data_IF_945955653238
#
_entry.id   IF_945955653238
#
_cell.length_a   1.000
_cell.length_b   1.000
_cell.length_c   1.000
_cell.angle_alpha   90.00
_cell.angle_beta   90.00
_cell.angle_gamma   90.00
#
_symmetry.space_group_name_H-M   'P 1'
#
loop_
_entity.id
_entity.type
_entity.pdbx_description
1 polymer ?
#
# COMPACT_ATOMS: atom_id res chain seq x y z
N UNK A 1 0.99 -20.42 7.44
CA UNK A 1 -0.42 -19.12 8.27
C UNK A 1 -1.52 -19.34 8.33
N UNK A 2 -1.91 -20.71 7.31
CA UNK A 2 -3.38 -21.42 7.94
C UNK A 2 -3.65 -22.53 8.72
N UNK A 3 -3.01 -22.60 10.07
CA UNK A 3 -3.13 -22.81 11.34
C UNK A 3 -3.60 -22.59 12.14
N UNK A 4 -3.08 -21.07 12.11
CA UNK A 4 -3.14 -19.94 13.32
C UNK A 4 -5.01 -19.14 13.16
N UNK A 5 -4.90 -19.04 11.81
CA UNK A 5 -6.12 -18.96 11.44
C UNK A 5 -7.27 -19.55 12.21
N UNK A 6 -7.23 -20.65 11.70
CA UNK A 6 -8.18 -22.33 11.93
C UNK A 6 -8.22 -22.37 13.08
N UNK A 7 -7.27 -22.16 14.40
CA UNK A 7 -6.73 -22.01 15.81
C UNK A 7 -7.84 -20.96 16.45
N UNK A 8 -7.32 -19.71 15.94
CA UNK A 8 -8.40 -18.63 16.22
C UNK A 8 -9.69 -18.91 15.90
N UNK A 9 -10.45 -19.12 14.90
CA UNK A 9 -11.72 -19.39 14.67
C UNK A 9 -12.29 -20.56 15.21
N UNK A 10 -12.00 -21.27 15.58
CA UNK A 10 -12.31 -22.56 16.76
C UNK A 10 -12.36 -22.70 17.56
N UNK A 11 -11.21 -21.87 18.18
CA UNK A 11 -11.06 -21.40 19.79
C UNK A 11 -11.80 -20.10 20.43
N UNK A 12 -12.42 -19.32 18.91
CA UNK A 12 -13.00 -18.32 19.34
C UNK A 12 -14.53 -18.59 19.29
N UNK A 13 -14.94 -19.37 18.64
CA UNK A 13 -16.12 -19.83 18.65
C UNK A 13 -16.33 -20.58 19.67
N UNK A 14 -15.59 -22.22 20.22
CA UNK A 14 -16.07 -22.75 21.50
C UNK A 14 -15.88 -21.64 22.68
N UNK A 15 -15.00 -20.32 22.87
CA UNK A 15 -15.21 -19.69 23.75
C UNK A 15 -16.23 -18.76 23.85
N UNK A 16 -16.78 -18.21 22.94
CA UNK A 16 -18.15 -18.06 22.59
C UNK A 16 -19.39 -18.66 22.94
N UNK A 17 -19.53 -20.25 22.31
CA UNK A 17 -20.10 -20.79 22.66
C UNK A 17 -20.42 -21.03 24.60
N UNK A 18 -19.36 -21.14 24.81
CA UNK A 18 -18.75 -21.61 26.59
C UNK A 18 -19.83 -20.10 27.32
N UNK A 19 -19.12 -19.23 27.10
CA UNK A 19 -19.75 -17.99 27.73
C UNK A 19 -21.48 -17.71 27.42
N UNK A 20 -21.70 -17.94 26.42
CA UNK A 20 -23.72 -17.80 25.70
C UNK A 20 -24.13 -18.55 26.71
N UNK A 21 -23.42 -19.83 26.68
CA UNK A 21 -24.22 -20.86 26.78
C UNK A 21 -23.74 -20.91 28.62
N UNK A 22 -23.40 -20.51 29.18
CA UNK A 22 -23.40 -20.00 30.54
C UNK A 22 -24.14 -18.90 31.10
N UNK A 23 -24.28 -17.76 29.95
CA UNK A 23 -25.26 -16.62 30.44
C UNK A 23 -26.78 -16.94 30.45
N UNK A 24 -26.70 -17.69 29.24
CA UNK A 24 -28.11 -18.43 28.69
C UNK A 24 -28.92 -19.08 29.80
N UNK A 25 -27.81 -20.35 30.64
CA UNK A 25 -28.43 -20.88 31.55
C UNK A 25 -28.94 -20.15 33.30
N UNK A 26 -28.19 -18.88 33.26
CA UNK A 26 -28.61 -18.05 34.22
C UNK A 26 -29.57 -17.15 33.90
N UNK A 27 -29.99 -16.78 32.89
CA UNK A 27 -31.13 -15.72 32.94
C UNK A 27 -32.21 -16.58 31.24
N UNK A 28 -33.47 -16.23 31.51
CA UNK A 28 -34.29 -16.32 30.68
C UNK A 28 -33.33 -16.09 28.93
N UNK A 29 -34.13 -17.28 27.96
CA UNK A 29 -33.67 -17.07 26.40
C UNK A 29 -33.40 -15.76 26.21
N UNK A 30 -35.10 -14.50 26.11
CA UNK A 30 -35.33 -13.63 25.58
C UNK A 30 -33.97 -12.56 26.16
N UNK A 31 -33.77 -12.51 27.45
CA UNK A 31 -32.83 -12.23 27.95
C UNK A 31 -31.25 -11.92 27.64
N UNK A 32 -31.02 -13.27 27.69
CA UNK A 32 -29.74 -13.77 26.83
C UNK A 32 -28.98 -13.56 25.21
N UNK A 33 -30.54 -13.71 24.88
CA UNK A 33 -30.56 -12.99 23.17
C UNK A 33 -30.25 -11.10 23.04
N UNK A 34 -30.96 -10.39 24.03
CA UNK A 34 -30.91 -9.26 24.38
C UNK A 34 -29.27 -8.68 24.17
N UNK A 35 -29.25 -9.63 25.55
CA UNK A 35 -27.46 -9.10 25.66
C UNK A 35 -26.73 -8.95 24.85
N UNK A 36 -26.76 -10.64 23.86
CA UNK A 36 -26.22 -10.40 23.31
C UNK A 36 -25.97 -9.62 21.39
N UNK A 37 -27.58 -9.37 21.60
CA UNK A 37 -27.34 -8.53 20.40
C UNK A 37 -26.82 -6.81 20.67
N UNK A 38 -27.16 -6.73 22.18
CA UNK A 38 -26.44 -5.10 22.55
C UNK A 38 -25.19 -5.29 22.76
N UNK A 39 -24.44 -6.42 23.08
CA UNK A 39 -23.00 -6.59 23.26
C UNK A 39 -22.20 -6.74 21.69
N UNK A 40 -22.88 -7.14 21.01
CA UNK A 40 -22.47 -7.36 19.27
C UNK A 40 -22.74 -5.85 18.70
N UNK A 41 -23.70 -5.22 19.07
CA UNK A 41 -23.52 -3.59 18.79
C UNK A 41 -22.73 -2.87 19.10
N UNK A 42 -22.70 -2.70 20.19
CA UNK A 42 -21.65 -2.17 21.10
C UNK A 42 -19.91 -2.41 20.25
N UNK A 43 -19.89 -3.73 20.11
CA UNK A 43 -18.51 -4.12 19.33
C UNK A 43 -18.22 -3.72 18.18
N UNK A 44 -19.19 -3.64 17.35
CA UNK A 44 -19.22 -3.19 15.73
C UNK A 44 -19.18 -1.55 15.82
N UNK A 45 -19.82 -0.98 16.64
CA UNK A 45 -19.52 0.60 17.20
C UNK A 45 -18.08 0.90 17.46
N UNK A 46 -17.59 -0.06 18.14
CA UNK A 46 -16.16 -0.32 19.07
C UNK A 46 -15.25 0.10 17.92
N UNK A 47 -15.45 -1.26 17.14
CA UNK A 47 -14.45 -1.45 15.88
C UNK A 47 -14.82 -0.05 14.83
N UNK A 48 -15.95 0.31 14.70
CA UNK A 48 -15.73 1.81 13.60
C UNK A 48 -15.17 2.73 14.52
N UNK A 49 -15.36 2.41 15.33
CA UNK A 49 -14.46 3.86 16.35
C UNK A 49 -12.68 3.66 16.02
N UNK A 50 -12.46 2.46 16.74
CA UNK A 50 -10.90 2.71 17.01
C UNK A 50 -10.51 1.95 15.63
N UNK A 51 -11.18 1.49 14.07
CA UNK A 51 -10.42 0.90 13.27
C UNK A 51 -11.43 2.19 12.05
N UNK A 52 -11.02 3.36 11.98
CA UNK A 52 -11.38 4.16 10.74
C UNK A 52 -11.40 3.70 9.78
N UNK A 53 -12.38 3.20 8.80
CA UNK A 53 -12.22 2.59 7.50
C UNK A 53 -11.23 3.50 6.44
N UNK A 54 -9.96 2.93 6.65
CA UNK A 54 -8.89 3.49 5.99
C UNK A 54 -9.34 2.48 4.70
N UNK A 55 -10.54 1.84 4.40
CA UNK A 55 -11.01 1.65 3.00
C UNK A 55 -11.58 2.96 2.50
N UNK A 56 -10.70 3.67 2.51
CA UNK A 56 -10.75 4.55 1.01
C UNK A 56 -10.64 3.24 -0.07
N UNK A 57 -12.43 3.39 -0.57
CA UNK A 57 -12.30 2.55 -1.98
C UNK A 57 -11.68 3.07 -2.54
N UNK A 58 -10.37 2.07 -2.67
CA UNK A 58 -9.23 2.60 -4.05
C UNK A 58 -10.13 2.01 -5.37
N UNK A 59 -10.56 3.05 -6.01
CA UNK A 59 -11.16 2.91 -7.36
C UNK A 59 -9.59 2.04 -8.19
N UNK A 60 -9.71 1.02 -8.28
CA UNK A 60 -8.97 -0.03 -8.64
C UNK A 60 -9.26 -0.63 -10.38
N UNK A 61 -10.70 0.41 -11.05
CA UNK A 61 -11.01 0.72 -12.02
C UNK A 61 -9.26 0.91 -13.09
N UNK A 62 -9.03 0.14 -13.81
CA UNK A 62 -8.21 -0.24 -15.23
C UNK A 62 -8.13 1.38 -15.92
N UNK A 63 -6.86 1.84 -15.64
CA UNK A 63 -6.50 3.24 -16.19
C UNK A 63 -5.22 3.38 -17.55
N UNK A 64 -5.57 3.98 -18.60
CA UNK A 64 -5.05 3.32 -20.20
C UNK A 64 -4.54 4.83 -20.17
N UNK A 65 -4.07 5.58 -18.76
CA UNK A 65 -3.69 7.31 -19.07
C UNK A 65 -1.96 7.12 -19.00
N UNK A 66 -1.40 6.21 -18.28
CA UNK A 66 0.32 6.09 -18.78
C UNK A 66 0.48 5.27 -19.48
N UNK A 67 1.37 6.21 -20.88
CA UNK A 67 2.07 5.36 -21.68
C UNK A 67 3.32 4.39 -21.19
N UNK A 68 3.45 3.67 -21.92
CA UNK A 68 4.54 2.52 -21.38
C UNK A 68 5.95 3.17 -21.68
N UNK A 69 6.34 3.54 -21.30
CA UNK A 69 8.17 4.11 -21.59
C UNK A 69 9.07 3.02 -23.06
N UNK A 70 9.53 3.58 -23.87
CA UNK A 70 10.37 3.23 -24.98
C UNK A 70 11.66 3.15 -24.59
N UNK A 71 12.12 2.03 -24.48
CA UNK A 71 13.69 2.07 -24.47
C UNK A 71 14.15 2.18 -25.66
N UNK A 72 15.60 2.29 -25.53
CA UNK A 72 16.10 2.34 -26.81
C UNK A 72 16.99 1.06 -27.43
N UNK A 73 17.41 0.36 -26.33
CA UNK A 73 17.84 -1.17 -26.14
C UNK A 73 16.80 -1.82 -24.77
N UNK A 74 16.25 -2.60 -25.30
CA UNK A 74 15.31 -3.67 -24.37
C UNK A 74 16.25 -4.34 -23.68
N UNK A 75 16.71 -4.30 -22.09
CA UNK A 75 17.16 -5.43 -21.16
C UNK A 75 16.35 -6.72 -21.59
N UNK A 76 17.16 -7.43 -21.54
CA UNK A 76 17.01 -8.81 -21.51
C UNK A 76 17.04 -9.63 -19.89
N UNK A 77 18.29 -9.25 -19.12
CA UNK A 77 18.03 -9.59 -17.96
C UNK A 77 18.22 -8.42 -16.98
N UNK A 78 18.10 -8.86 -15.86
CA UNK A 78 18.77 -8.02 -14.80
C UNK A 78 17.01 -7.24 -14.15
N UNK A 79 17.50 -6.46 -12.83
CA UNK A 79 16.63 -5.42 -12.12
C UNK A 79 16.42 -4.13 -12.89
N UNK A 80 15.49 -3.51 -12.89
CA UNK A 80 15.17 -2.15 -13.05
C UNK A 80 14.81 -1.63 -11.49
N UNK A 81 15.62 -0.46 -12.10
CA UNK A 81 15.80 0.44 -10.83
C UNK A 81 14.98 1.73 -11.56
N UNK A 82 13.85 2.18 -10.91
CA UNK A 82 13.27 3.38 -11.39
C UNK A 82 13.34 4.27 -10.45
N UNK A 83 13.92 5.97 -10.71
CA UNK A 83 14.32 6.68 -9.56
C UNK A 83 13.23 7.86 -10.57
N UNK A 84 12.39 8.47 -9.65
CA UNK A 84 11.51 9.23 -9.40
C UNK A 84 11.83 10.60 -8.53
N UNK A 85 12.26 11.75 -9.21
CA UNK A 85 12.76 12.79 -8.30
C UNK A 85 12.04 14.13 -8.00
N UNK A 86 11.81 14.39 -6.78
CA UNK A 86 10.66 15.25 -6.44
C UNK A 86 11.34 16.63 -6.42
N UNK A 87 11.25 17.37 -6.21
CA UNK A 87 11.12 19.15 -5.65
C UNK A 87 10.17 19.56 -4.73
N UNK A 88 10.02 19.49 -3.46
CA UNK A 88 8.99 19.74 -2.69
C UNK A 88 9.69 21.00 -1.69
N UNK A 89 8.26 21.71 -0.91
CA UNK A 89 8.76 22.69 -0.28
C UNK A 89 9.30 22.19 1.42
N UNK A 90 9.96 22.33 1.59
CA UNK A 90 10.42 21.39 3.09
C UNK A 90 9.70 21.66 4.21
N UNK A 91 8.92 22.90 4.35
CA UNK A 91 7.89 22.82 5.17
C UNK A 91 6.76 21.92 5.29
N UNK A 92 6.38 21.39 4.22
CA UNK A 92 5.16 20.62 3.67
C UNK A 92 5.87 18.83 3.50
N UNK A 93 7.39 18.73 4.11
CA UNK A 93 7.92 17.67 4.03
C UNK A 93 7.44 16.10 4.72
N UNK A 94 6.84 16.60 5.62
CA UNK A 94 6.01 15.81 6.43
C UNK A 94 4.98 15.21 6.00
N UNK A 95 4.40 15.92 5.53
CA UNK A 95 2.78 15.49 4.76
C UNK A 95 3.24 14.97 3.78
N UNK A 96 4.52 14.89 2.64
CA UNK A 96 4.88 14.46 1.42
C UNK A 96 5.67 13.12 2.25
N UNK A 97 5.84 13.18 3.18
CA UNK A 97 6.40 11.28 3.71
C UNK A 97 5.03 10.50 4.04
N UNK A 98 3.97 11.39 4.35
CA UNK A 98 2.87 10.35 4.45
C UNK A 98 2.08 9.97 3.32
N UNK A 99 2.09 10.88 2.23
CA UNK A 99 1.91 10.40 1.32
C UNK A 99 2.59 9.34 0.35
N UNK A 100 3.81 9.26 0.47
CA UNK A 100 4.64 8.58 0.06
C UNK A 100 4.50 7.01 0.33
N UNK A 101 3.91 7.09 1.94
CA UNK A 101 3.55 5.42 2.22
C UNK A 101 2.32 4.57 1.46
N UNK A 102 1.64 5.46 0.73
CA UNK A 102 0.85 5.08 0.00
C UNK A 102 0.88 4.47 -1.11
N UNK A 103 2.00 5.74 -1.78
CA UNK A 103 2.89 5.02 -2.53
C UNK A 103 3.76 3.76 -2.79
N UNK A 104 4.38 3.45 -1.69
CA UNK A 104 4.92 2.05 -1.14
C UNK A 104 3.36 1.27 -1.39
N UNK A 105 2.78 0.88 -1.18
CA UNK A 105 1.37 0.52 -0.70
C UNK A 105 1.02 0.33 -1.99
N UNK A 106 0.82 0.93 -2.85
CA UNK A 106 0.35 0.80 -4.31
C UNK A 106 1.49 0.01 -5.35
N UNK A 107 2.77 0.48 -4.77
CA UNK A 107 4.15 0.13 -5.73
C UNK A 107 4.40 -1.38 -5.72
N UNK A 108 4.08 -1.84 -4.23
CA UNK A 108 4.19 -3.26 -4.07
C UNK A 108 3.18 -4.10 -4.05
N UNK A 109 1.72 -3.49 -4.24
CA UNK A 109 0.48 -4.41 -4.39
C UNK A 109 0.92 -4.67 -6.36
N UNK A 110 1.34 -3.61 -7.22
CA UNK A 110 1.67 -3.95 -8.28
C UNK A 110 2.66 -4.67 -8.61
N UNK A 111 3.13 -5.00 -8.43
CA UNK A 111 4.73 -6.19 -7.65
C UNK A 111 5.66 -5.87 -7.66
N UNK A 112 6.40 -4.04 -7.51
CA UNK A 112 7.43 -4.05 -7.47
C UNK A 112 8.40 -5.38 -6.03
N UNK A 113 9.58 -5.25 -6.46
CA UNK A 113 10.33 -5.91 -5.79
C UNK A 113 10.68 -5.47 -4.35
N UNK A 114 10.70 -4.09 -4.48
CA UNK A 114 11.21 -2.94 -3.38
C UNK A 114 10.67 -1.51 -3.88
N UNK A 115 10.58 -0.34 -2.57
CA UNK A 115 10.52 0.61 -2.74
C UNK A 115 11.36 1.26 -1.78
N UNK A 116 11.97 2.55 -1.94
CA UNK A 116 12.77 3.22 -1.08
C UNK A 116 12.23 4.78 -1.42
N UNK A 117 11.93 5.48 -0.14
CA UNK A 117 11.77 7.46 -0.42
C UNK A 117 13.66 7.22 0.23
N UNK A 118 14.44 8.42 -0.61
CA UNK A 118 15.44 8.73 -0.10
C UNK A 118 15.40 10.14 -0.23
N UNK A 119 16.08 10.86 0.71
CA UNK A 119 15.93 11.90 1.34
C UNK A 119 17.21 12.23 0.89
N UNK A 120 17.58 13.92 -0.11
CA UNK A 120 19.19 14.63 -0.24
C UNK A 120 19.32 15.35 1.26
N UNK A 121 20.77 14.92 1.78
CA UNK A 121 21.19 15.15 2.95
C UNK A 121 21.31 16.86 2.86
N UNK A 122 21.87 17.46 1.55
CA UNK A 122 22.37 18.95 1.49
C UNK A 122 20.91 19.38 0.82
N UNK A 123 20.30 19.08 0.26
CA UNK A 123 19.30 19.86 -0.19
C UNK A 123 17.72 19.04 0.28
N UNK A 124 17.00 19.64 1.50
CA UNK A 124 16.09 19.63 2.54
C UNK A 124 14.40 19.26 1.66
N UNK A 125 14.61 20.02 0.55
CA UNK A 125 13.67 19.98 -0.95
C UNK A 125 14.02 18.81 -1.80
N UNK A 126 14.52 18.10 -1.59
CA UNK A 126 14.57 16.64 -2.78
C UNK A 126 14.41 15.72 -2.05
N UNK A 127 13.45 14.80 -2.66
CA UNK A 127 13.11 13.26 -2.25
C UNK A 127 13.40 12.59 -3.98
N UNK A 128 14.11 11.49 -3.68
CA UNK A 128 14.08 10.10 -4.86
C UNK A 128 13.25 9.02 -4.31
N UNK A 129 11.93 9.13 -4.68
CA UNK A 129 11.21 7.14 -5.03
C UNK A 129 12.41 6.67 -5.50
N UNK A 130 12.55 5.38 -4.98
CA UNK A 130 13.12 4.71 -5.57
C UNK A 130 12.52 3.24 -5.91
N UNK A 131 12.12 2.48 -7.22
CA UNK A 131 11.47 1.03 -7.30
C UNK A 131 12.50 0.21 -8.00
N UNK A 132 12.18 -1.03 -7.45
CA UNK A 132 13.13 -1.99 -7.83
C UNK A 132 11.92 -3.15 -8.64
N UNK A 133 11.62 -3.19 -10.44
CA UNK A 133 11.02 -4.45 -10.62
C UNK A 133 11.88 -5.41 -10.73
N UNK A 134 11.17 -6.36 -11.02
CA UNK A 134 12.20 -7.94 -11.49
C UNK A 134 12.88 -7.89 -12.82
N UNK A 135 12.09 -7.34 -13.38
CA UNK A 135 12.68 -7.28 -14.86
C UNK A 135 12.02 -6.01 -15.73
N UNK A 136 12.42 -5.32 -17.76
CA UNK A 136 12.12 -4.79 -17.90
C UNK A 136 10.45 -4.66 -18.45
N UNK A 137 10.26 -6.51 -18.43
CA UNK A 137 9.10 -6.83 -19.08
C UNK A 137 8.00 -6.71 -18.06
N UNK A 138 8.27 -6.95 -16.41
CA UNK A 138 7.72 -6.70 -15.51
C UNK A 138 7.25 -5.24 -14.91
N UNK A 139 8.48 -4.52 -15.41
CA UNK A 139 8.09 -2.92 -15.69
C UNK A 139 7.34 -2.63 -16.60
N UNK A 140 6.96 -3.09 -17.78
CA UNK A 140 5.88 -2.59 -18.75
C UNK A 140 4.73 -2.94 -17.74
N UNK A 141 4.40 -4.43 -17.73
CA UNK A 141 3.16 -4.79 -17.31
C UNK A 141 2.77 -3.75 -16.34
N UNK A 142 3.49 -3.19 -15.31
CA UNK A 142 2.87 -2.68 -14.27
C UNK A 142 2.41 -1.58 -14.80
N UNK A 143 2.41 -1.02 -16.27
CA UNK A 143 1.93 0.17 -16.52
C UNK A 143 0.10 -0.53 -17.18
N UNK A 144 0.41 -1.32 -17.71
CA UNK A 144 -1.43 -2.21 -17.55
C UNK A 144 -2.03 -2.07 -16.53
N UNK A 145 -1.42 -2.99 -14.92
CA UNK A 145 -1.96 -2.55 -14.12
C UNK A 145 -2.45 -1.40 -12.97
N UNK A 146 -2.35 -0.27 -13.84
CA UNK A 146 -2.30 1.35 -13.29
C UNK A 146 -4.21 1.20 -12.92
N UNK A 147 -4.23 1.37 -11.71
CA UNK A 147 -5.65 1.89 -11.67
C UNK A 147 -6.20 3.06 -11.38
N UNK A 148 -7.18 3.74 -11.39
CA UNK A 148 -7.90 5.26 -11.41
C UNK A 148 -6.95 5.65 -9.92
N UNK A 149 -7.17 5.04 -8.61
CA UNK A 149 -6.57 5.49 -7.52
C UNK A 149 -5.13 6.13 -8.01
N UNK A 150 -4.60 5.00 -8.48
CA UNK A 150 -3.00 5.07 -8.92
C UNK A 150 -3.13 6.65 -9.87
N UNK A 151 -3.75 6.73 -10.49
CA UNK A 151 -3.73 8.33 -11.32
C UNK A 151 -3.87 9.29 -10.01
N UNK A 152 -4.77 9.25 -9.15
CA UNK A 152 -5.48 10.29 -8.62
C UNK A 152 -3.96 10.31 -7.20
N UNK A 153 -3.43 9.21 -7.22
CA UNK A 153 -2.30 9.30 -5.87
C UNK A 153 -0.70 10.50 -6.97
N UNK A 154 -0.79 9.53 -8.33
CA UNK A 154 0.54 10.36 -8.62
C UNK A 154 -0.21 11.70 -8.72
N UNK A 155 -1.40 12.27 -9.23
CA UNK A 155 -1.57 13.52 -8.88
C UNK A 155 -1.40 14.65 -7.90
N UNK A 156 -1.98 13.86 -6.67
CA UNK A 156 -1.82 14.48 -5.49
C UNK A 156 0.38 14.35 -5.13
N UNK A 157 1.19 13.36 -5.62
CA UNK A 157 2.23 13.41 -5.54
C UNK A 157 2.63 14.76 -6.65
N UNK A 158 2.38 14.77 -7.42
CA UNK A 158 2.98 16.06 -8.13
C UNK A 158 2.50 17.39 -7.87
N UNK A 159 1.17 17.44 -7.21
CA UNK A 159 1.19 18.78 -6.32
C UNK A 159 1.91 19.03 -5.50
N UNK A 160 2.77 18.45 -5.12
CA UNK A 160 3.57 18.76 -4.01
C UNK A 160 5.36 19.22 -4.89
N UNK A 161 5.24 19.03 -5.86
CA UNK A 161 6.06 19.54 -7.03
C UNK A 161 6.22 20.84 -6.96
N UNK A 162 7.47 21.64 -6.87
CA UNK A 162 7.83 22.94 -6.82
C UNK A 162 7.93 23.17 -8.65
N UNK A 163 8.73 22.78 -8.81
CA UNK A 163 9.01 22.91 -10.33
C UNK A 163 8.13 23.37 -11.62
N UNK A 164 7.97 23.73 -12.37
CA UNK A 164 7.30 23.90 -13.68
C UNK A 164 7.28 22.82 -14.64
N UNK A 165 8.69 21.93 -14.66
CA UNK A 165 8.66 20.77 -15.45
C UNK A 165 8.30 19.76 -14.54
N UNK A 166 8.06 18.52 -15.05
CA UNK A 166 7.80 17.16 -14.12
C UNK A 166 8.33 16.64 -13.70
N UNK A 167 8.41 15.74 -12.43
CA UNK A 167 9.43 15.02 -11.82
C UNK A 167 10.43 14.10 -13.13
N UNK A 168 12.00 14.56 -13.11
CA UNK A 168 12.91 13.71 -13.58
C UNK A 168 12.16 12.40 -13.02
N UNK A 169 12.66 11.27 -14.20
CA UNK A 169 12.35 9.72 -14.29
C UNK A 169 13.71 8.78 -15.02
N UNK A 170 14.43 8.54 -13.84
CA UNK A 170 15.51 7.53 -14.51
C UNK A 170 15.48 6.54 -13.94
N UNK A 171 15.40 5.32 -15.51
CA UNK A 171 15.52 4.06 -15.65
C UNK A 171 16.90 3.59 -15.73
N UNK A 172 17.46 2.79 -14.54
CA UNK A 172 18.95 1.99 -14.50
C UNK A 172 18.99 0.65 -14.65
N UNK A 173 19.12 -0.12 -15.60
CA UNK A 173 19.56 -1.41 -15.82
C UNK A 173 20.69 -2.18 -14.16
N UNK A 174 20.38 -2.73 -13.15
CA UNK A 174 21.26 -3.16 -12.02
C UNK A 174 21.68 -4.10 -12.52
N UNK A 175 23.39 -3.79 -12.89
CA UNK A 175 24.37 -4.98 -13.20
C UNK A 175 24.64 -5.35 -12.35
N UNK A 176 24.75 -6.77 -12.04
CA UNK A 176 24.85 -7.34 -11.27
C UNK A 176 26.12 -7.59 -11.04
N UNK A 177 26.79 -7.60 -9.25
CA UNK A 177 28.16 -7.63 -9.29
C UNK A 177 28.85 -8.94 -9.80
N UNK A 178 29.31 -8.82 -11.09
CA UNK A 178 30.44 -9.88 -11.52
C UNK A 178 31.78 -10.02 -10.52
N UNK A 179 31.68 -9.44 -8.79
CA UNK A 179 32.68 -9.07 -9.12
C UNK A 179 32.81 -10.62 -7.29
N UNK A 180 31.85 -11.10 -7.66
CA UNK A 180 31.94 -12.37 -6.67
C UNK A 180 32.52 -13.32 -6.84
N UNK A 181 34.15 -13.36 -7.17
CA UNK A 181 35.11 -14.62 -7.98
C UNK A 181 35.66 -14.95 -6.28
#
# INVERSE_FOLDING_TARGET
GMSIYQMSLMGGSALGAALWGQVSSMTSLHIGMSIAAVSCTICMLALQYFMPDRSILEDLTPSSVFKAPVAKETPTHGHIQVNIEYLIDPLRAAEFRSLMQESRRSRLRQGALSWQLLHDVNDPGRFVEQITDESWTEHLRRFDRVTAYDVQLRDKKLSFHTESEPPQVTRLLVEADRFQG
#
